data_IF_217985777336
#
_entry.id   IF_217985777336
#
_cell.length_a   1.000
_cell.length_b   1.000
_cell.length_c   1.000
_cell.angle_alpha   90.00
_cell.angle_beta   90.00
_cell.angle_gamma   90.00
#
_symmetry.space_group_name_H-M   'P 1'
#
loop_
_entity.id
_entity.type
_entity.pdbx_description
1 polymer ?
#
# COMPACT_ATOMS: atom_id res chain seq x y z
N UNK A 1 -10.57 20.62 26.72
CA UNK A 1 -10.74 20.61 24.93
C UNK A 1 -9.60 19.89 24.60
N UNK A 2 -8.60 19.67 25.02
CA UNK A 2 -7.23 19.32 24.68
C UNK A 2 -7.13 18.12 24.00
N UNK A 3 -7.84 16.68 24.57
CA UNK A 3 -7.64 15.14 24.23
C UNK A 3 -8.00 14.87 23.40
N UNK A 4 -9.31 15.58 22.29
CA UNK A 4 -9.76 15.24 21.33
C UNK A 4 -8.88 15.64 19.78
N UNK A 5 -8.89 17.22 20.32
CA UNK A 5 -7.94 17.50 19.40
C UNK A 5 -6.57 16.84 19.02
N UNK A 6 -5.84 16.65 20.27
CA UNK A 6 -4.51 16.12 19.81
C UNK A 6 -4.68 15.05 19.68
N UNK A 7 -5.71 14.00 20.16
CA UNK A 7 -5.70 12.15 19.24
C UNK A 7 -6.20 13.12 18.12
N UNK A 8 -6.77 13.94 16.95
CA UNK A 8 -7.25 13.92 15.98
C UNK A 8 -6.19 14.83 15.13
N UNK A 9 -5.10 15.47 15.91
CA UNK A 9 -3.87 16.14 15.29
C UNK A 9 -2.84 14.64 14.75
N UNK A 10 -2.52 13.86 16.03
CA UNK A 10 -2.09 12.53 15.95
C UNK A 10 -2.03 11.51 14.54
N UNK A 11 -3.74 11.41 14.67
CA UNK A 11 -4.61 10.49 13.80
C UNK A 11 -4.08 10.94 12.23
N UNK A 12 -4.19 12.30 11.74
CA UNK A 12 -3.88 12.79 10.84
C UNK A 12 -2.42 13.19 10.40
N UNK A 13 -1.97 13.15 11.21
CA UNK A 13 -0.31 13.12 10.97
C UNK A 13 0.08 11.88 10.48
N UNK A 14 -0.27 10.64 11.33
CA UNK A 14 0.08 9.10 10.94
C UNK A 14 -0.69 8.63 9.98
N UNK A 15 -1.87 9.18 9.50
CA UNK A 15 -3.08 8.84 8.27
C UNK A 15 -2.05 9.35 6.82
N UNK A 16 -1.11 10.73 6.93
CA UNK A 16 -0.69 11.45 5.60
C UNK A 16 0.96 10.85 5.61
N UNK A 17 1.33 10.02 6.75
CA UNK A 17 2.87 9.81 6.60
C UNK A 17 3.02 8.65 6.20
N UNK A 18 3.51 8.69 4.63
CA UNK A 18 4.08 7.66 3.30
C UNK A 18 4.65 6.45 4.19
N UNK A 19 5.19 6.44 5.04
CA UNK A 19 6.25 6.15 6.00
C UNK A 19 5.17 4.60 6.59
N UNK A 20 4.69 5.16 7.54
CA UNK A 20 3.75 4.45 8.23
C UNK A 20 2.61 3.26 7.08
N UNK A 21 2.70 3.61 6.24
CA UNK A 21 1.72 2.26 5.23
C UNK A 21 2.72 1.65 4.79
N UNK A 22 4.12 2.00 4.57
CA UNK A 22 5.18 1.22 3.95
C UNK A 22 5.45 0.41 5.01
N UNK A 23 6.05 0.89 6.30
CA UNK A 23 6.36 -0.06 7.15
C UNK A 23 5.02 -1.23 7.43
N UNK A 24 3.67 -0.45 7.52
CA UNK A 24 2.78 -1.75 7.81
C UNK A 24 2.68 -2.42 6.63
N UNK A 25 2.59 -2.24 5.38
CA UNK A 25 2.89 -3.22 4.16
C UNK A 25 4.00 -4.46 4.17
N UNK A 26 4.99 -3.50 5.22
CA UNK A 26 6.17 -4.69 5.19
C UNK A 26 6.20 -5.66 6.16
N UNK A 27 5.46 -4.71 7.49
CA UNK A 27 5.00 -5.92 8.36
C UNK A 27 4.08 -7.28 8.11
N UNK A 28 3.18 -7.21 7.16
CA UNK A 28 2.23 -7.86 6.62
C UNK A 28 2.99 -8.85 5.70
N UNK A 29 4.00 -8.50 4.66
CA UNK A 29 4.54 -9.23 4.44
C UNK A 29 5.75 -10.16 4.92
N UNK A 30 6.57 -9.19 5.91
CA UNK A 30 7.08 -10.57 6.66
C UNK A 30 6.02 -11.91 7.18
N UNK A 31 4.97 -11.21 7.53
CA UNK A 31 4.02 -12.00 8.38
C UNK A 31 3.55 -13.42 6.87
N UNK A 32 3.11 -12.98 5.74
CA UNK A 32 2.89 -13.75 4.64
C UNK A 32 3.85 -14.58 4.66
N UNK A 33 5.43 -14.76 4.41
CA UNK A 33 6.34 -15.67 4.46
C UNK A 33 6.27 -16.89 5.01
N UNK A 34 6.21 -17.21 6.17
CA UNK A 34 6.05 -18.56 6.91
C UNK A 34 4.54 -19.65 5.63
N UNK A 35 3.70 -18.72 5.58
CA UNK A 35 2.76 -18.84 5.02
C UNK A 35 2.81 -19.75 3.63
N UNK A 36 3.75 -18.91 2.95
CA UNK A 36 4.03 -18.96 1.67
C UNK A 36 5.13 -20.01 1.43
N UNK A 37 6.34 -20.26 2.50
CA UNK A 37 6.81 -21.46 3.11
C UNK A 37 6.50 -22.81 3.10
N UNK A 38 5.60 -22.68 3.95
CA UNK A 38 4.73 -23.94 3.88
C UNK A 38 3.52 -24.32 3.52
N UNK A 39 3.27 -23.46 2.05
CA UNK A 39 2.35 -23.89 1.18
C UNK A 39 3.77 -24.52 0.25
N UNK A 40 4.47 -23.87 0.11
CA UNK A 40 5.60 -24.59 -0.93
C UNK A 40 6.30 -26.06 -0.53
N UNK A 41 6.13 -26.28 0.75
CA UNK A 41 6.72 -27.75 1.17
C UNK A 41 5.31 -29.15 1.15
N UNK A 42 4.30 -27.77 1.13
CA UNK A 42 2.97 -29.07 0.93
C UNK A 42 2.43 -29.19 -0.58
N UNK A 43 2.95 -28.29 -1.34
CA UNK A 43 2.69 -28.43 -3.15
C UNK A 43 2.73 -29.54 -3.62
N UNK A 44 3.29 -30.66 -3.29
CA UNK A 44 3.50 -32.28 -3.89
C UNK A 44 2.28 -33.41 -2.40
N UNK A 45 1.99 -32.63 -2.02
CA UNK A 45 1.37 -33.36 -0.88
C UNK A 45 -0.19 -33.94 -1.33
N UNK A 46 -0.32 -35.34 -1.03
CA UNK A 46 -1.64 -35.53 -0.88
C UNK A 46 -2.71 -35.15 -0.76
N UNK A 47 -3.81 -35.67 -1.31
CA UNK A 47 -5.34 -35.21 -1.33
C UNK A 47 -6.34 -34.47 0.28
N UNK A 48 -4.64 -35.31 1.31
CA UNK A 48 -5.60 -35.41 2.78
C UNK A 48 -4.97 -33.80 3.00
N UNK A 49 -3.90 -33.45 2.93
CA UNK A 49 -3.47 -31.59 3.12
C UNK A 49 -4.14 -30.79 2.13
N UNK A 50 -5.15 -30.73 1.36
CA UNK A 50 -5.97 -29.99 0.43
C UNK A 50 -6.54 -29.01 1.33
N UNK A 51 -7.37 -29.39 2.56
CA UNK A 51 -7.92 -28.08 3.78
C UNK A 51 -6.53 -26.89 4.05
N UNK A 52 -5.67 -27.41 4.56
CA UNK A 52 -4.29 -26.53 4.96
C UNK A 52 -3.97 -25.92 3.50
N UNK A 53 -3.20 -26.42 2.32
CA UNK A 53 -3.03 -26.04 0.91
C UNK A 53 -4.07 -24.70 0.98
N UNK A 54 -5.49 -25.04 0.59
CA UNK A 54 -6.51 -24.10 0.27
C UNK A 54 -6.58 -22.74 1.30
N UNK A 55 -6.07 -23.05 3.14
CA UNK A 55 -5.77 -22.28 3.82
C UNK A 55 -4.47 -21.00 3.83
N UNK A 56 -4.05 -22.28 3.59
CA UNK A 56 -2.55 -21.28 2.82
C UNK A 56 -2.25 -20.26 2.09
N UNK A 57 -2.92 -20.85 0.58
CA UNK A 57 -3.13 -19.80 -0.33
C UNK A 57 -4.11 -18.66 -0.36
N UNK A 58 -5.55 -19.17 0.61
CA UNK A 58 -6.06 -17.70 0.67
C UNK A 58 -5.75 -17.27 1.69
N UNK A 59 -5.01 -17.37 3.09
CA UNK A 59 -4.08 -16.28 3.27
C UNK A 59 -3.12 -15.46 3.17
N UNK A 60 -2.45 -16.26 2.23
CA UNK A 60 -1.48 -15.85 1.59
C UNK A 60 -1.48 -14.42 0.35
N UNK A 61 -2.66 -14.97 -0.37
CA UNK A 61 -3.21 -13.72 -1.51
C UNK A 61 -3.87 -12.72 -0.97
N UNK A 62 -4.38 -12.79 0.40
CA UNK A 62 -5.25 -12.12 1.05
C UNK A 62 -4.15 -10.82 1.99
N UNK A 63 -3.58 -11.30 2.37
CA UNK A 63 -2.10 -10.73 2.82
C UNK A 63 -1.50 -9.94 1.71
N UNK A 64 -0.96 -10.64 0.91
CA UNK A 64 -0.27 -9.82 -0.24
C UNK A 64 -1.14 -8.60 -0.69
N UNK A 65 -2.69 -9.03 -0.81
CA UNK A 65 -3.66 -7.69 -1.38
C UNK A 65 -3.41 -6.99 -0.28
N UNK A 66 -3.52 -7.20 0.72
CA UNK A 66 -3.64 -6.22 1.93
C UNK A 66 -2.71 -5.26 1.77
N UNK A 67 -1.11 -5.75 1.66
CA UNK A 67 0.03 -4.77 1.40
C UNK A 67 0.16 -4.41 0.88
N UNK A 68 -0.17 -4.49 -0.37
CA UNK A 68 -0.03 -4.06 -2.13
C UNK A 68 -1.12 -2.22 -1.85
N UNK A 69 -2.57 -3.08 -1.14
CA UNK A 69 -3.42 -1.49 -0.72
C UNK A 69 -2.49 -0.33 0.22
N UNK A 70 -1.78 -1.49 1.11
CA UNK A 70 -1.11 0.41 1.68
C UNK A 70 0.32 0.68 0.90
N UNK A 71 0.80 0.07 0.15
CA UNK A 71 1.95 0.71 -0.57
C UNK A 71 0.91 1.67 -1.70
N UNK A 72 -0.14 1.65 -2.33
CA UNK A 72 -0.91 2.16 -3.15
C UNK A 72 -1.00 3.67 -2.38
N UNK A 73 -1.95 3.29 -0.74
CA UNK A 73 -2.14 4.26 0.07
C UNK A 73 -1.20 5.28 -0.05
N UNK A 74 0.28 4.27 0.41
CA UNK A 74 1.26 5.43 0.39
C UNK A 74 2.01 6.59 -0.57
N UNK A 75 2.11 6.38 -1.93
CA UNK A 75 1.90 6.47 -2.92
C UNK A 75 0.93 7.60 -3.55
N UNK A 76 -0.26 7.53 -2.66
CA UNK A 76 -1.69 8.26 -3.05
C UNK A 76 -1.37 9.83 -1.58
N UNK A 77 -0.81 9.38 -0.34
CA UNK A 77 -0.54 10.30 0.61
C UNK A 77 0.64 11.07 0.17
N UNK A 78 1.53 10.52 -0.14
CA UNK A 78 2.60 11.43 -0.94
C UNK A 78 1.84 12.46 -2.15
N UNK A 79 1.06 11.44 -3.30
CA UNK A 79 0.69 12.89 -3.81
C UNK A 79 -0.93 13.46 -3.45
N UNK A 80 -0.65 13.76 -2.33
CA UNK A 80 -2.14 14.64 -1.36
C UNK A 80 -3.67 14.14 -1.93
N UNK A 81 -3.85 12.51 -2.11
CA UNK A 81 -4.41 11.68 -2.78
C UNK A 81 -5.57 10.99 -1.29
N UNK A 82 -4.99 11.49 -0.26
CA UNK A 82 -5.42 10.82 1.10
C UNK A 82 -5.89 12.41 1.66
N UNK A 83 -6.63 12.38 2.57
CA UNK A 83 -6.97 13.07 3.75
C UNK A 83 -7.04 12.68 4.75
N UNK A 84 -7.27 13.14 5.74
CA UNK A 84 -7.67 12.67 7.18
C UNK A 84 -8.50 14.31 7.88
N UNK A 85 -9.82 14.28 7.93
CA UNK A 85 -10.20 15.08 8.58
C UNK A 85 -11.44 14.36 8.71
N UNK A 86 -11.82 15.14 9.89
CA UNK A 86 -13.15 14.76 11.54
C UNK A 86 -12.92 13.23 11.98
N UNK A 87 -11.74 13.00 12.18
CA UNK A 87 -11.06 11.37 12.97
C UNK A 87 -11.49 10.05 11.59
N UNK A 88 -11.87 10.67 10.55
CA UNK A 88 -11.93 9.94 9.09
C UNK A 88 -10.63 9.47 8.47
N UNK A 89 -10.05 8.44 7.67
CA UNK A 89 -9.40 8.53 6.42
C UNK A 89 -10.72 8.67 5.11
N UNK A 90 -10.41 10.02 4.97
CA UNK A 90 -10.92 10.02 3.60
C UNK A 90 -10.29 9.68 2.72
N UNK A 91 -9.99 8.70 1.65
CA UNK A 91 -9.23 8.54 0.52
C UNK A 91 -10.18 9.18 -0.53
N UNK A 92 -9.24 10.36 -1.68
CA UNK A 92 -9.95 11.29 -2.26
C UNK A 92 -11.03 10.09 -3.48
N UNK A 93 -11.77 10.39 -4.39
CA UNK A 93 -12.38 9.54 -4.96
C UNK A 93 -11.47 9.01 -6.07
N UNK A 94 -9.97 9.29 -6.31
CA UNK A 94 -9.24 8.54 -7.13
C UNK A 94 -8.98 6.77 -6.23
N UNK A 95 -9.27 7.25 -4.75
CA UNK A 95 -8.95 5.92 -4.32
C UNK A 95 -10.20 4.87 -3.62
N UNK A 96 -10.95 5.97 -3.92
CA UNK A 96 -12.65 5.14 -3.70
C UNK A 96 -13.06 4.44 -4.89
N UNK A 97 -13.16 2.89 -4.77
CA UNK A 97 -13.76 2.28 -5.50
C UNK A 97 -15.09 1.80 -4.89
N UNK A 98 -16.36 1.88 -5.35
CA UNK A 98 -17.29 1.41 -4.63
C UNK A 98 -17.91 -0.10 -5.13
N UNK A 99 -16.95 -0.12 -5.64
CA UNK A 99 -17.58 -2.04 -6.36
C UNK A 99 -16.65 -3.01 -6.75
N UNK A 100 -15.38 -3.04 -5.53
CA UNK A 100 -14.20 -4.07 -5.69
C UNK A 100 -13.69 -4.11 -6.81
N UNK A 101 -13.08 -2.81 -7.33
CA UNK A 101 -12.05 -3.33 -8.46
C UNK A 101 -11.15 -2.02 -8.38
N UNK A 102 -9.63 -2.40 -7.66
CA UNK A 102 -9.41 -1.40 -6.92
C UNK A 102 -8.25 -1.53 -6.64
N UNK A 103 -6.93 -2.56 -6.97
CA UNK A 103 -5.53 -2.51 -6.89
C UNK A 103 -5.23 -1.68 -8.09
N UNK A 104 -6.01 -2.18 -9.03
CA UNK A 104 -5.10 -2.42 -10.73
C UNK A 104 -6.08 -0.89 -10.79
N UNK A 105 -6.94 -0.21 -11.03
CA UNK A 105 -7.51 0.85 -10.77
C UNK A 105 -6.70 1.97 -9.77
N UNK A 106 -6.71 1.62 -9.14
CA UNK A 106 -5.85 2.74 -8.11
C UNK A 106 -4.32 2.87 -8.32
N UNK A 107 -3.87 1.74 -8.86
CA UNK A 107 -2.14 1.98 -9.83
C UNK A 107 -2.33 2.44 -10.85
N UNK A 108 -3.70 2.50 -12.00
CA UNK A 108 -3.68 3.52 -12.97
C UNK A 108 -3.99 5.01 -12.42
N UNK A 109 -4.60 4.90 -11.45
CA UNK A 109 -5.28 6.30 -11.32
C UNK A 109 -3.76 6.83 -10.82
N UNK A 110 -2.92 6.25 -10.16
CA UNK A 110 -1.50 7.09 -9.57
C UNK A 110 -0.66 6.88 -10.46
N UNK A 111 -0.94 7.03 -11.86
CA UNK A 111 -0.04 6.72 -13.12
C UNK A 111 1.32 6.19 -12.97
N UNK A 112 1.05 4.93 -12.36
CA UNK A 112 1.26 3.87 -12.15
C UNK A 112 1.66 2.44 -13.44
N UNK A 113 2.55 2.09 -14.20
CA UNK A 113 2.94 1.43 -15.34
C UNK A 113 3.37 -0.03 -14.39
N UNK A 114 1.83 -0.52 -15.08
CA UNK A 114 2.14 -2.31 -14.83
C UNK A 114 2.00 -2.93 -15.68
N UNK A 115 3.11 -4.22 -15.87
CA UNK A 115 3.33 -5.33 -16.46
C UNK A 115 1.73 -5.98 -16.26
N UNK A 116 1.30 -6.89 -17.73
CA UNK A 116 0.23 -7.44 -17.71
C UNK A 116 0.06 -8.82 -16.33
N UNK A 117 1.42 -8.78 -16.09
CA UNK A 117 1.61 -9.84 -15.00
C UNK A 117 1.21 -9.26 -13.48
N UNK A 118 1.62 -8.67 -13.41
CA UNK A 118 2.00 -7.20 -12.53
C UNK A 118 0.39 -7.20 -11.85
N UNK A 119 -0.18 -6.49 -12.94
CA UNK A 119 -1.93 -6.47 -13.34
C UNK A 119 -2.79 -7.92 -13.17
N UNK A 120 -2.42 -8.96 -13.68
CA UNK A 120 -2.79 -9.67 -13.21
C UNK A 120 -3.18 -10.33 -11.31
N UNK A 121 -1.56 -10.67 -11.02
CA UNK A 121 -1.29 -10.64 -9.12
C UNK A 121 -2.13 -9.93 -8.89
N UNK A 122 -2.58 -8.43 -9.24
CA UNK A 122 -3.04 -7.58 -8.39
C UNK A 122 -4.64 -7.73 -8.41
N UNK A 123 -5.24 -8.21 -9.26
CA UNK A 123 -6.39 -8.29 -10.08
C UNK A 123 -6.83 -9.95 -9.01
N UNK A 124 -6.04 -10.69 -8.87
CA UNK A 124 -6.45 -12.27 -8.06
C UNK A 124 -6.60 -11.41 -6.67
N UNK A 125 -5.33 -11.26 -6.10
CA UNK A 125 -5.35 -10.42 -5.00
C UNK A 125 -5.81 -9.87 -4.47
N UNK A 126 -6.91 -8.98 -4.96
CA UNK A 126 -8.29 -7.93 -4.82
C UNK A 126 -9.12 -8.93 -4.54
N UNK A 127 -9.55 -9.68 -5.63
CA UNK A 127 -10.43 -11.01 -5.31
C UNK A 127 -10.09 -11.71 -3.52
N UNK A 128 -9.53 -12.13 -3.59
CA UNK A 128 -8.94 -12.80 -2.15
C UNK A 128 -9.33 -11.54 -0.94
N UNK A 129 -8.74 -10.45 -0.99
CA UNK A 129 -9.46 -9.34 0.04
C UNK A 129 -10.86 -9.07 0.03
N UNK A 130 -11.76 -9.13 -1.52
CA UNK A 130 -13.49 -8.98 -1.07
C UNK A 130 -13.59 -10.33 -0.69
N UNK A 131 -13.32 -11.61 -1.17
CA UNK A 131 -14.00 -12.85 -0.62
C UNK A 131 -13.27 -13.69 -0.40
N UNK A 132 -12.82 -14.13 -1.55
CA UNK A 132 -11.51 -15.30 -1.67
C UNK A 132 -10.78 -15.73 -0.96
N UNK A 133 -10.89 -14.88 0.25
CA UNK A 133 -9.97 -15.27 1.59
C UNK A 133 -10.93 -15.61 2.66
N UNK A 134 -11.50 -15.31 2.55
CA UNK A 134 -13.01 -14.85 3.71
C UNK A 134 -14.23 -16.17 3.53
N UNK A 135 -15.11 -15.94 2.75
CA UNK A 135 -15.96 -17.14 2.38
C UNK A 135 -15.26 -18.42 1.24
N UNK A 136 -16.10 -19.54 1.45
CA UNK A 136 -16.23 -20.22 0.36
C UNK A 136 -17.05 -19.73 -1.00
N UNK A 137 -17.77 -18.81 -1.38
CA UNK A 137 -18.68 -18.54 -2.16
C UNK A 137 -18.15 -17.08 -2.61
N UNK A 138 -18.64 -16.53 -3.63
CA UNK A 138 -18.90 -14.90 -3.54
C UNK A 138 -20.04 -14.55 -2.81
N UNK A 139 -19.49 -13.23 -2.98
CA UNK A 139 -21.13 -12.26 -2.18
C UNK A 139 -21.66 -11.80 -3.09
N UNK A 140 -21.15 -11.34 -4.52
CA UNK A 140 -21.82 -10.88 -5.42
C UNK A 140 -22.30 -11.89 -6.42
N UNK A 141 -23.15 -11.73 -7.00
CA UNK A 141 -23.43 -12.23 -8.55
C UNK A 141 -22.83 -12.15 -9.53
N UNK A 142 -22.23 -11.34 -9.62
CA UNK A 142 -21.27 -10.70 -10.90
C UNK A 142 -19.92 -11.42 -10.37
N UNK A 143 -19.67 -11.56 -9.16
CA UNK A 143 -18.22 -12.09 -8.55
C UNK A 143 -18.33 -13.82 -9.08
N UNK A 144 -19.51 -14.10 -8.79
CA UNK A 144 -19.63 -15.40 -8.70
C UNK A 144 -19.55 -16.39 -10.38
N UNK A 145 -19.89 -15.43 -11.53
CA UNK A 145 -19.19 -15.73 -12.77
C UNK A 145 -17.62 -15.95 -12.94
N UNK A 146 -17.30 -14.84 -12.16
CA UNK A 146 -15.59 -14.74 -12.25
C UNK A 146 -15.21 -15.88 -11.65
N UNK A 147 -15.71 -15.80 -10.32
CA UNK A 147 -15.21 -17.17 -9.27
C UNK A 147 -15.10 -18.53 -10.43
N UNK A 148 -16.02 -19.22 -11.30
CA UNK A 148 -16.33 -19.80 -11.75
C UNK A 148 -15.65 -20.17 -12.96
N UNK A 149 -15.00 -18.99 -13.57
CA UNK A 149 -14.17 -19.08 -15.18
C UNK A 149 -12.99 -19.54 -14.84
N UNK A 150 -12.61 -19.65 -13.70
CA UNK A 150 -11.07 -20.46 -13.16
C UNK A 150 -9.92 -19.49 -12.96
N UNK A 151 -9.97 -18.58 -14.10
CA UNK A 151 -9.12 -17.68 -13.94
C UNK A 151 -8.06 -16.62 -12.65
N UNK A 152 -9.60 -16.61 -12.11
CA UNK A 152 -9.18 -15.44 -11.14
C UNK A 152 -8.66 -15.95 -9.50
N UNK A 153 -9.35 -17.47 -9.13
CA UNK A 153 -8.76 -18.22 -7.95
C UNK A 153 -7.55 -19.20 -8.07
N UNK A 154 -6.27 -18.53 -8.65
CA UNK A 154 -5.27 -19.56 -8.97
C UNK A 154 -3.85 -18.92 -7.96
N UNK A 155 -2.78 -19.60 -7.49
CA UNK A 155 -1.41 -19.34 -7.02
C UNK A 155 -0.89 -19.93 -8.71
N UNK A 156 0.15 -19.05 -8.76
CA UNK A 156 1.20 -19.34 -9.80
C UNK A 156 2.68 -19.37 -8.60
N UNK A 157 3.07 -20.57 -9.62
CA UNK A 157 4.77 -20.61 -8.46
C UNK A 157 5.31 -19.43 -8.41
N UNK A 158 5.36 -18.66 -9.93
CA UNK A 158 6.15 -17.58 -9.66
C UNK A 158 5.64 -16.73 -8.84
N UNK A 159 4.69 -16.65 -8.39
CA UNK A 159 4.04 -15.19 -7.48
C UNK A 159 4.59 -14.48 -6.90
N UNK A 160 5.31 -15.58 -5.60
CA UNK A 160 6.05 -14.74 -4.99
C UNK A 160 7.29 -14.05 -5.28
N UNK A 161 7.68 -14.35 -6.03
CA UNK A 161 8.80 -13.37 -6.66
C UNK A 161 8.44 -11.96 -7.25
N UNK A 162 7.23 -12.26 -8.28
CA UNK A 162 6.42 -11.25 -8.65
C UNK A 162 5.79 -10.53 -7.76
N UNK A 163 5.20 -10.83 -6.44
CA UNK A 163 4.83 -10.04 -5.33
C UNK A 163 5.84 -9.32 -4.82
N UNK A 164 6.88 -10.06 -4.67
CA UNK A 164 8.27 -8.95 -3.82
C UNK A 164 8.50 -8.00 -4.88
N UNK A 165 8.81 -8.30 -5.91
CA UNK A 165 9.46 -7.21 -6.91
C UNK A 165 8.46 -6.21 -7.01
N UNK A 166 7.23 -6.71 -7.19
CA UNK A 166 6.02 -5.61 -7.34
C UNK A 166 5.80 -4.46 -5.88
N UNK A 167 6.06 -5.06 -5.32
CA UNK A 167 6.09 -4.63 -3.20
C UNK A 167 7.34 -3.65 -3.48
N UNK A 168 8.14 -4.16 -3.89
CA UNK A 168 9.75 -3.24 -4.03
C UNK A 168 9.39 -2.36 -4.89
N UNK A 169 9.07 -2.15 -6.30
CA UNK A 169 8.56 -1.17 -7.20
C UNK A 169 7.97 -0.18 -6.41
N UNK A 170 6.78 -0.60 -6.07
CA UNK A 170 5.38 0.44 -5.41
C UNK A 170 6.47 1.34 -4.14
N UNK A 171 7.03 0.60 -3.07
CA UNK A 171 8.02 1.00 -2.24
C UNK A 171 8.99 2.22 -2.68
N UNK A 172 9.68 1.92 -3.28
CA UNK A 172 10.44 2.63 -4.57
C UNK A 172 9.80 4.19 -4.86
N UNK A 173 8.51 4.11 -5.82
CA UNK A 173 8.00 5.02 -5.85
C UNK A 173 7.35 5.97 -5.15
N UNK A 174 7.38 5.22 -4.01
CA UNK A 174 6.30 6.10 -2.64
C UNK A 174 7.53 6.72 -1.94
N UNK A 175 8.55 6.33 -2.28
CA UNK A 175 9.64 7.09 -1.40
C UNK A 175 10.52 8.15 -2.25
N UNK A 176 10.25 7.99 -3.90
CA UNK A 176 11.21 8.92 -4.56
C UNK A 176 10.21 10.05 -5.43
N UNK A 177 8.68 9.75 -4.76
CA UNK A 177 7.83 10.99 -5.05
C UNK A 177 7.98 11.79 -4.49
N UNK A 178 8.46 13.35 -5.07
CA UNK A 178 8.23 14.58 -4.30
C UNK A 178 7.15 14.77 -3.56
N UNK A 179 6.88 15.00 -2.21
CA UNK A 179 5.87 15.46 -1.49
C UNK A 179 5.00 16.96 -1.93
N UNK A 180 4.04 16.46 -2.62
CA UNK A 180 3.48 17.71 -3.18
C UNK A 180 3.37 18.54 -2.26
N UNK A 181 3.31 20.13 -3.01
CA UNK A 181 3.26 21.31 -2.40
C UNK A 181 1.81 21.66 -1.32
N UNK A 182 0.85 21.16 -1.72
CA UNK A 182 -0.39 21.47 -1.06
C UNK A 182 -0.33 20.61 -0.11
N UNK A 183 0.93 19.42 0.60
CA UNK A 183 0.69 19.36 2.05
C UNK A 183 1.69 19.67 3.01
N UNK A 184 2.80 20.76 2.12
CA UNK A 184 3.54 21.36 2.60
C UNK A 184 2.95 22.76 3.34
N UNK A 185 2.05 23.01 2.46
CA UNK A 185 1.21 24.44 2.66
C UNK A 185 0.40 23.90 4.04
N UNK A 186 -0.13 22.95 4.02
CA UNK A 186 -1.20 22.38 5.36
C UNK A 186 -0.21 22.47 6.78
N UNK A 187 0.67 22.37 6.42
CA UNK A 187 1.84 22.03 7.71
C UNK A 187 2.19 23.19 8.59
N UNK A 188 2.32 24.34 7.61
CA UNK A 188 3.32 25.65 8.04
C UNK A 188 4.80 25.38 7.91
N UNK A 189 5.65 26.54 7.28
CA UNK A 189 6.75 26.50 7.45
C UNK A 189 7.50 26.29 8.47
N UNK A 190 7.34 26.11 9.60
CA UNK A 190 7.61 25.72 11.24
C UNK A 190 7.59 24.46 11.15
N UNK A 191 6.55 23.50 10.93
CA UNK A 191 6.70 22.22 10.95
C UNK A 191 7.75 21.18 9.86
N UNK A 192 7.87 21.67 8.76
CA UNK A 192 8.73 21.33 8.01
C UNK A 192 10.26 21.54 8.17
N UNK A 193 10.51 22.76 8.98
CA UNK A 193 12.03 22.83 9.45
C UNK A 193 12.05 21.37 10.86
N UNK A 194 11.54 21.36 11.61
CA UNK A 194 11.17 20.78 12.45
C UNK A 194 11.20 19.32 12.53
N UNK A 195 11.01 18.86 11.27
CA UNK A 195 10.97 17.31 10.38
C UNK A 195 12.16 17.23 9.87
N UNK A 196 12.63 18.18 9.14
CA UNK A 196 14.19 18.28 8.31
C UNK A 196 15.31 17.83 9.47
N UNK A 197 15.40 18.75 10.98
CA UNK A 197 15.94 18.29 11.79
C UNK A 197 15.91 17.36 13.10
N UNK A 198 15.01 16.46 12.80
CA UNK A 198 14.28 15.69 13.46
C UNK A 198 14.16 14.13 12.70
N UNK A 199 14.34 13.88 11.15
CA UNK A 199 14.40 12.92 10.48
C UNK A 199 15.41 11.84 10.56
N UNK A 200 16.32 12.15 11.75
CA UNK A 200 17.59 11.38 12.04
C UNK A 200 16.98 10.01 12.61
N UNK A 201 15.63 9.54 13.33
CA UNK A 201 15.41 8.64 13.48
C UNK A 201 15.12 7.43 12.58
N UNK A 202 14.64 8.16 11.33
CA UNK A 202 14.31 7.16 10.37
C UNK A 202 15.34 7.02 8.98
N UNK A 203 16.35 7.81 8.97
CA UNK A 203 17.16 8.10 7.88
C UNK A 203 18.68 7.40 7.08
N UNK A 204 17.86 5.77 7.98
CA UNK A 204 18.99 4.89 7.87
C UNK A 204 19.25 4.33 6.18
N UNK A 205 18.77 4.85 5.21
CA UNK A 205 18.61 4.12 3.66
C UNK A 205 18.89 5.47 3.27
N UNK A 206 18.18 7.30 3.61
CA UNK A 206 18.24 7.58 2.39
C UNK A 206 19.46 8.39 2.31
N UNK A 207 19.88 8.77 0.81
CA UNK A 207 21.08 8.60 1.19
C UNK A 207 21.36 10.53 1.28
N UNK A 208 22.78 10.40 1.80
CA UNK A 208 22.53 12.62 2.35
C UNK A 208 22.45 13.15 1.22
N UNK A 209 22.79 12.78 -0.10
CA UNK A 209 22.49 13.79 -1.31
C UNK A 209 20.98 13.91 -1.63
N UNK A 210 19.93 13.41 -1.06
CA UNK A 210 18.67 13.59 -1.43
C UNK A 210 18.04 14.87 -0.21
N UNK A 211 18.51 14.73 1.10
CA UNK A 211 18.66 15.48 2.18
C UNK A 211 18.85 17.12 1.85
N UNK A 212 20.04 17.28 1.04
CA UNK A 212 20.52 18.12 0.51
C UNK A 212 20.01 19.01 -0.41
N UNK A 213 19.32 18.29 -1.24
CA UNK A 213 18.57 18.81 -2.04
C UNK A 213 17.67 19.17 -2.29
N UNK A 214 16.97 18.21 -0.81
CA UNK A 214 15.66 19.15 -0.62
C UNK A 214 15.57 20.64 0.31
N UNK A 215 16.30 20.60 1.32
CA UNK A 215 17.19 21.88 1.97
C UNK A 215 17.41 22.85 1.02
N UNK A 216 17.70 22.79 0.07
CA UNK A 216 18.09 24.03 -1.08
C UNK A 216 16.69 24.23 -2.16
N UNK A 217 15.93 23.29 -1.67
CA UNK A 217 14.39 23.94 -2.36
C UNK A 217 14.09 25.05 -1.36
N UNK A 218 14.17 25.01 -0.16
CA UNK A 218 13.55 25.53 0.79
C UNK A 218 13.88 26.93 1.15
N UNK A 219 15.07 27.01 1.13
CA UNK A 219 15.76 28.24 0.72
C UNK A 219 15.85 28.92 -0.38
N UNK A 220 15.00 28.23 -1.56
CA UNK A 220 14.96 29.28 -2.98
C UNK A 220 13.69 30.13 -2.55
N UNK A 221 12.87 29.43 -1.88
CA UNK A 221 11.42 29.66 -1.66
C UNK A 221 11.52 30.87 -0.98
N UNK A 222 12.04 30.52 0.32
CA UNK A 222 11.92 32.17 1.38
C UNK A 222 12.87 33.13 0.75
N UNK A 223 13.84 33.24 -0.10
CA UNK A 223 14.49 34.22 -0.56
C UNK A 223 14.06 34.94 -1.87
N UNK A 224 12.84 34.52 -1.85
CA UNK A 224 11.82 34.85 -3.43
C UNK A 224 10.37 35.85 -2.98
N UNK A 225 10.84 35.80 -1.53
CA UNK A 225 9.35 36.96 -0.73
C UNK A 225 9.47 37.38 -0.20
N UNK A 226 10.95 38.31 -0.51
CA UNK A 226 10.98 39.79 -0.13
C UNK A 226 11.02 41.06 -1.16
#
# INVERSE_FOLDING_TARGET
>A
MTNQQESDNLFQLIALEPGQWIEHAQSIRIAARPIFKRLMEIGHAPTEDRVEMLGLVRGWMLLQGVAFENLLKAIGARKGLISANDGLLKSGRPLKHRNGHGLSTIAATLEISLTEKEKDLLRRSEEYMFWGGRYPVPIKENDRILAYSNDHLRLITTDEKLADALADKLSTIALSEKMSPKFIESKGEDACLEWAENGDFFATRASSLEIADQLKCAEKISAGTA
#
